data_IF_774841830960
#
_entry.id   IF_774841830960
#
_cell.length_a   1.000
_cell.length_b   1.000
_cell.length_c   1.000
_cell.angle_alpha   90.00
_cell.angle_beta   90.00
_cell.angle_gamma   90.00
#
_symmetry.space_group_name_H-M   'P 1'
#
loop_
_entity.id
_entity.type
_entity.pdbx_description
1 polymer ?
#
# COMPACT_ATOMS: atom_id res chain seq x y z
N UNK A 1 14.83 -19.24 12.38
CA UNK A 1 14.82 -18.22 13.56
C UNK A 1 13.52 -17.27 13.22
N UNK A 2 12.97 -16.94 14.03
CA UNK A 2 11.17 -16.30 13.62
C UNK A 2 11.48 -14.34 14.37
N UNK A 3 11.47 -13.60 13.24
CA UNK A 3 11.71 -12.20 13.55
C UNK A 3 10.63 -11.55 13.15
N UNK A 4 10.09 -10.80 14.43
CA UNK A 4 8.54 -9.81 14.04
C UNK A 4 9.70 -8.65 13.71
N UNK A 5 9.01 -7.37 12.98
CA UNK A 5 9.45 -6.13 12.67
C UNK A 5 8.21 -5.05 12.76
N UNK A 6 8.08 -4.18 13.63
CA UNK A 6 7.61 -3.52 13.97
C UNK A 6 8.01 -2.18 13.11
N UNK A 7 7.05 -1.63 11.49
CA UNK A 7 7.75 -0.43 11.22
C UNK A 7 6.81 -0.53 9.81
N UNK A 8 6.39 0.98 9.22
CA UNK A 8 6.06 0.84 8.27
C UNK A 8 7.12 0.99 6.61
N UNK A 9 6.58 2.00 5.92
CA UNK A 9 7.06 1.72 4.31
C UNK A 9 8.86 1.56 4.25
N UNK A 10 9.83 2.43 4.12
CA UNK A 10 10.98 2.23 3.36
C UNK A 10 11.86 1.77 4.54
N UNK A 11 11.92 2.40 5.60
CA UNK A 11 13.00 2.35 6.85
C UNK A 11 13.06 0.87 7.10
N UNK A 12 12.51 -0.14 6.88
CA UNK A 12 12.75 -1.57 7.43
C UNK A 12 12.96 -2.72 5.99
N UNK A 13 12.84 -1.61 4.67
CA UNK A 13 13.43 -2.49 3.36
C UNK A 13 14.42 -3.38 3.42
N UNK A 14 15.78 -2.38 3.56
CA UNK A 14 16.73 -3.38 3.58
C UNK A 14 17.32 -4.58 5.08
N UNK A 15 16.79 -3.89 5.83
CA UNK A 15 16.85 -5.18 7.02
C UNK A 15 15.92 -6.30 6.96
N UNK A 16 14.56 -6.33 6.28
CA UNK A 16 13.93 -7.15 6.07
C UNK A 16 14.25 -8.14 5.13
N UNK A 17 14.88 -7.71 3.76
CA UNK A 17 15.50 -8.20 2.66
C UNK A 17 16.78 -9.10 3.12
N UNK A 18 17.39 -8.50 3.65
CA UNK A 18 18.40 -8.84 4.48
C UNK A 18 18.82 -10.21 5.80
N UNK A 19 17.21 -10.38 6.34
CA UNK A 19 17.11 -11.05 7.24
C UNK A 19 16.42 -12.32 6.54
N UNK A 20 15.65 -12.35 5.57
CA UNK A 20 14.95 -13.05 4.60
C UNK A 20 16.44 -14.00 3.98
N UNK A 21 17.15 -13.22 3.39
CA UNK A 21 18.23 -13.77 2.57
C UNK A 21 18.62 -14.53 3.44
N UNK A 22 18.95 -14.29 4.87
CA UNK A 22 19.57 -15.25 6.36
C UNK A 22 18.59 -16.54 6.44
N UNK A 23 17.64 -16.80 5.79
CA UNK A 23 17.07 -17.91 5.62
C UNK A 23 16.19 -17.28 7.16
N UNK A 24 15.35 -16.14 7.42
CA UNK A 24 14.63 -15.94 8.50
C UNK A 24 13.16 -15.75 8.12
N UNK A 25 12.64 -16.35 9.03
CA UNK A 25 10.88 -16.34 9.17
C UNK A 25 10.64 -14.81 9.32
N UNK A 26 11.00 -13.86 8.62
CA UNK A 26 10.02 -12.74 8.76
C UNK A 26 8.29 -12.81 9.07
N UNK A 27 8.11 -11.49 10.12
CA UNK A 27 6.71 -11.21 10.42
C UNK A 27 6.95 -9.63 10.03
N UNK A 28 6.00 -9.39 9.15
CA UNK A 28 5.63 -7.49 9.33
C UNK A 28 4.41 -7.38 10.04
N UNK A 29 4.72 -6.18 10.90
CA UNK A 29 3.55 -5.61 11.56
C UNK A 29 3.60 -4.50 11.14
N UNK A 30 2.59 -3.62 10.17
CA UNK A 30 2.35 -2.41 9.65
C UNK A 30 1.55 -1.49 10.16
N UNK A 31 1.73 -0.13 10.30
CA UNK A 31 0.72 0.36 11.23
C UNK A 31 -0.26 0.81 10.32
N UNK A 32 -1.30 0.53 10.57
CA UNK A 32 -2.83 0.67 9.94
C UNK A 32 -3.31 2.36 9.99
N UNK A 33 -2.42 3.64 10.63
CA UNK A 33 -2.71 4.76 10.77
C UNK A 33 -1.91 5.43 9.14
N UNK A 34 -1.40 4.97 8.44
CA UNK A 34 -0.69 5.89 7.72
C UNK A 34 -1.44 6.73 6.56
N UNK A 35 -1.33 7.83 6.80
CA UNK A 35 -2.29 8.86 6.21
C UNK A 35 -1.54 9.30 4.45
N UNK A 36 -0.54 8.95 4.33
CA UNK A 36 0.23 9.91 3.28
C UNK A 36 0.24 9.51 1.98
N UNK A 37 0.53 10.31 1.20
CA UNK A 37 1.01 10.29 -0.57
C UNK A 37 -0.47 9.59 -1.08
N UNK A 38 0.05 8.51 -1.82
CA UNK A 38 -1.38 7.75 -3.19
C UNK A 38 -2.18 6.51 -2.42
N UNK A 39 -2.24 6.52 -0.79
CA UNK A 39 -3.29 5.90 -0.28
C UNK A 39 -4.07 6.95 0.17
N UNK A 40 -4.31 8.05 0.17
CA UNK A 40 -4.86 9.67 0.89
C UNK A 40 -6.20 9.35 -0.31
N UNK A 41 -5.87 9.68 -1.57
CA UNK A 41 -7.36 9.87 -2.24
C UNK A 41 -7.91 8.03 -2.31
N UNK A 42 -7.34 7.03 -2.48
CA UNK A 42 -7.92 6.02 -2.19
C UNK A 42 -8.69 5.72 -0.80
N UNK A 43 -8.34 6.27 0.08
CA UNK A 43 -8.91 5.86 1.83
C UNK A 43 -10.01 6.99 1.32
N UNK A 44 -9.57 7.92 1.21
CA UNK A 44 -11.09 9.32 1.59
C UNK A 44 -11.65 8.82 0.47
N UNK A 45 -11.81 7.87 -0.64
CA UNK A 45 -12.63 7.48 -1.83
C UNK A 45 -13.68 6.33 -0.94
N UNK A 46 -12.99 5.27 -0.87
CA UNK A 46 -13.39 4.15 -0.21
C UNK A 46 -13.93 3.49 1.15
N UNK A 47 -13.49 4.57 1.61
CA UNK A 47 -13.37 4.80 3.31
C UNK A 47 -12.38 3.45 4.31
N UNK A 48 -11.41 2.71 3.15
CA UNK A 48 -10.94 1.25 3.27
C UNK A 48 -9.37 2.25 4.78
N UNK A 49 -9.20 1.05 4.95
CA UNK A 49 -7.61 1.13 5.73
C UNK A 49 -6.29 1.67 4.87
N UNK A 50 -5.56 2.74 5.35
CA UNK A 50 -4.42 3.01 3.81
C UNK A 50 -3.43 1.28 3.48
N UNK A 51 -3.57 1.40 2.16
CA UNK A 51 -3.05 -0.06 1.55
C UNK A 51 -1.41 0.29 1.50
N UNK A 52 -1.37 1.21 1.57
CA UNK A 52 0.31 2.02 1.11
C UNK A 52 1.47 1.14 1.68
N UNK A 53 1.58 1.08 2.58
CA UNK A 53 2.73 0.25 3.57
C UNK A 53 2.46 -1.22 3.69
N UNK A 54 1.21 -1.39 3.52
CA UNK A 54 0.98 -3.27 3.39
C UNK A 54 1.38 -3.61 2.16
N UNK A 55 1.30 -2.94 1.03
CA UNK A 55 1.73 -3.27 -0.44
C UNK A 55 3.37 -3.61 -0.58
N UNK A 56 3.75 -2.28 0.04
CA UNK A 56 5.15 -2.07 0.20
C UNK A 56 5.88 -3.36 0.90
N UNK A 57 5.08 -3.30 1.77
CA UNK A 57 5.75 -4.75 3.27
C UNK A 57 5.52 -5.91 2.38
N UNK A 58 4.42 -6.40 1.41
CA UNK A 58 4.55 -7.08 0.57
C UNK A 58 5.44 -7.72 -0.67
N UNK A 59 5.81 -6.40 -1.52
CA UNK A 59 6.77 -6.63 -2.60
C UNK A 59 8.13 -6.63 -1.64
N UNK A 60 8.49 -6.10 -0.52
CA UNK A 60 9.71 -6.40 -0.35
C UNK A 60 9.93 -7.79 0.60
N UNK A 61 8.99 -7.87 1.06
CA UNK A 61 8.75 -9.59 1.26
C UNK A 61 9.36 -10.41 0.22
N UNK A 62 8.49 -10.64 -0.86
CA UNK A 62 8.75 -11.27 -2.33
C UNK A 62 10.30 -11.30 -2.83
N UNK A 63 10.51 -10.05 -2.41
CA UNK A 63 12.18 -9.29 -3.05
C UNK A 63 12.90 -10.10 -2.36
N UNK A 64 12.88 -9.62 -0.59
CA UNK A 64 13.81 -10.74 0.02
C UNK A 64 13.57 -11.90 0.49
N UNK A 65 12.85 -12.76 -0.20
CA UNK A 65 12.64 -14.36 -0.73
C UNK A 65 12.91 -14.76 -1.80
N UNK A 66 13.51 -14.12 -2.49
CA UNK A 66 14.16 -14.47 -4.12
C UNK A 66 12.83 -14.42 -4.97
N UNK A 67 11.71 -13.67 -4.69
CA UNK A 67 10.33 -13.94 -5.91
C UNK A 67 10.28 -12.43 -6.81
N UNK A 68 11.43 -12.09 -7.10
CA UNK A 68 11.52 -10.88 -7.94
C UNK A 68 10.91 -11.38 -9.10
N UNK A 69 9.46 -10.87 -9.98
CA UNK A 69 8.56 -11.03 -10.44
C UNK A 69 8.16 -9.99 -11.26
N UNK A 70 7.32 -10.83 -12.44
CA UNK A 70 7.02 -9.37 -13.18
C UNK A 70 5.55 -9.01 -12.17
N UNK A 71 5.05 -9.87 -11.52
CA UNK A 71 4.05 -9.21 -10.52
C UNK A 71 4.66 -8.19 -9.33
N UNK A 72 5.78 -8.39 -8.98
CA UNK A 72 6.18 -7.60 -7.97
C UNK A 72 6.47 -6.45 -8.90
N UNK A 73 7.39 -6.42 -10.00
CA UNK A 73 7.39 -5.38 -10.85
C UNK A 73 5.93 -4.39 -11.09
N UNK A 74 4.85 -5.05 -10.97
CA UNK A 74 3.37 -4.23 -11.47
C UNK A 74 3.09 -3.82 -10.38
N UNK A 75 2.79 -4.70 -9.00
CA UNK A 75 2.65 -3.61 -7.99
C UNK A 75 3.43 -2.74 -7.38
N UNK A 76 4.93 -2.77 -7.65
CA UNK A 76 5.95 -1.27 -7.22
C UNK A 76 5.64 -0.34 -8.63
N UNK A 77 4.63 -0.66 -9.70
CA UNK A 77 4.56 0.36 -10.62
C UNK A 77 3.70 1.41 -10.44
N UNK A 78 3.74 2.61 -10.59
CA UNK A 78 3.24 3.96 -10.51
C UNK A 78 2.38 4.69 -12.00
N UNK A 79 1.20 5.02 -12.26
CA UNK A 79 0.83 5.86 -13.40
C UNK A 79 1.82 7.06 -13.49
N UNK A 80 2.74 7.44 -14.57
CA UNK A 80 3.30 7.85 -14.63
C UNK A 80 3.35 9.32 -14.20
N UNK A 81 4.29 10.22 -14.16
CA UNK A 81 3.92 11.53 -13.70
C UNK A 81 3.46 12.80 -15.25
N UNK A 82 2.92 13.94 -14.98
CA UNK A 82 2.55 14.65 -15.51
C UNK A 82 1.89 14.57 -16.66
N UNK A 83 1.15 12.95 -17.12
CA UNK A 83 -0.15 12.64 -17.38
C UNK A 83 -1.57 13.43 -17.20
N UNK A 84 -2.44 13.76 -18.59
CA UNK A 84 -3.85 14.15 -18.24
C UNK A 84 -4.25 13.45 -17.77
N UNK A 85 -5.59 13.90 -17.06
CA UNK A 85 -6.86 12.66 -16.52
C UNK A 85 -6.83 11.55 -17.37
N UNK A 86 -7.46 12.01 -18.59
CA UNK A 86 -7.72 10.79 -19.92
C UNK A 86 -6.21 9.65 -20.20
N UNK A 87 -5.27 10.36 -19.91
CA UNK A 87 -3.81 9.98 -20.14
C UNK A 87 -3.81 9.28 -18.81
N UNK A 88 -3.99 9.39 -18.00
CA UNK A 88 -3.56 8.37 -16.48
C UNK A 88 -5.16 7.11 -16.81
N UNK A 89 -6.14 7.62 -16.84
CA UNK A 89 -7.66 6.79 -17.10
C UNK A 89 -6.28 5.74 -18.47
N UNK A 90 -5.84 6.48 -19.22
CA UNK A 90 -5.60 5.40 -20.67
C UNK A 90 -4.65 4.77 -19.77
N UNK A 91 -3.48 4.83 -18.90
CA UNK A 91 -2.59 4.36 -18.64
C UNK A 91 -3.28 2.84 -17.14
N UNK A 92 -4.19 3.36 -16.79
CA UNK A 92 -4.78 2.23 -15.82
C UNK A 92 -5.34 1.28 -16.51
N UNK A 93 -6.38 0.89 -17.66
CA UNK A 93 -7.04 0.64 -18.70
C UNK A 93 -5.56 -0.81 -19.19
N UNK A 94 -4.82 -0.03 -19.19
CA UNK A 94 -3.57 -0.81 -19.89
C UNK A 94 -3.66 -1.89 -19.14
N UNK A 95 -3.50 -1.76 -17.92
CA UNK A 95 -3.35 -2.76 -16.82
C UNK A 95 -4.30 -3.76 -16.60
N UNK A 96 -5.64 -2.85 -16.74
CA UNK A 96 -6.68 -3.53 -16.82
C UNK A 96 -7.37 -4.61 -18.03
N UNK A 97 -6.75 -3.92 -19.11
CA UNK A 97 -6.70 -5.07 -20.30
C UNK A 97 -5.56 -6.29 -20.48
N UNK A 98 -4.57 -5.94 -19.57
CA UNK A 98 -3.35 -6.62 -19.49
C UNK A 98 -2.80 -6.53 -20.88
N UNK A 99 -2.68 -5.05 -21.46
CA UNK A 99 -2.27 -5.07 -22.45
C UNK A 99 -0.75 -5.00 -22.84
N UNK A 100 0.01 -4.55 -21.59
CA UNK A 100 1.39 -4.28 -21.07
C UNK A 100 2.24 -5.43 -22.03
N UNK A 101 3.33 -5.50 -21.57
CA UNK A 101 4.64 -6.10 -22.49
C UNK A 101 4.53 -7.27 -21.05
N UNK A 102 4.79 -6.59 -19.68
CA UNK A 102 4.64 -7.04 -18.58
C UNK A 102 4.27 -8.44 -18.57
N UNK A 103 2.59 -8.29 -18.98
CA UNK A 103 2.00 -9.90 -18.57
C UNK A 103 2.32 -10.80 -19.60
N UNK A 104 3.26 -10.22 -20.22
CA UNK A 104 3.73 -11.78 -20.99
C UNK A 104 4.69 -12.62 -20.23
N UNK A 105 4.96 -12.19 -19.08
CA UNK A 105 6.01 -12.55 -18.06
C UNK A 105 5.42 -12.93 -17.03
N UNK A 106 4.00 -12.82 -16.65
CA UNK A 106 2.78 -13.02 -15.45
C UNK A 106 1.70 -14.27 -15.82
N UNK A 107 1.42 -15.06 -15.14
CA UNK A 107 0.59 -16.43 -15.63
C UNK A 107 -0.86 -15.57 -15.87
N UNK A 108 -1.94 -16.65 -16.96
CA UNK A 108 -2.69 -15.88 -17.24
C UNK A 108 -3.72 -15.99 -15.61
N UNK A 109 -3.89 -16.76 -15.36
CA UNK A 109 -4.41 -16.83 -13.61
C UNK A 109 -4.35 -15.61 -13.21
N UNK A 110 -2.61 -15.06 -12.92
CA UNK A 110 -2.72 -14.01 -12.10
C UNK A 110 -2.43 -12.98 -12.59
N UNK A 111 -2.61 -12.54 -14.02
CA UNK A 111 -3.06 -11.31 -15.02
C UNK A 111 -4.66 -11.34 -14.71
N UNK A 112 -5.59 -12.81 -14.75
CA UNK A 112 -6.90 -12.35 -14.59
C UNK A 112 -6.98 -12.05 -13.04
N UNK A 113 -6.49 -12.04 -11.45
CA UNK A 113 -6.64 -11.92 -10.52
C UNK A 113 -6.33 -10.33 -10.46
N UNK A 114 -5.36 -10.07 -11.23
CA UNK A 114 -4.93 -8.40 -10.85
C UNK A 114 -5.95 -8.21 -11.26
N UNK A 115 -6.35 -7.94 -13.02
CA UNK A 115 -7.51 -7.41 -13.41
C UNK A 115 -8.24 -7.18 -12.90
N UNK A 116 -8.92 -8.24 -12.09
CA UNK A 116 -10.23 -8.51 -11.22
C UNK A 116 -10.06 -7.17 -10.09
N UNK A 117 -9.09 -7.53 -9.23
CA UNK A 117 -8.57 -6.58 -8.40
C UNK A 117 -9.15 -4.96 -8.80
N UNK A 118 -8.46 -4.82 -10.06
CA UNK A 118 -8.36 -3.24 -10.54
C UNK A 118 -9.75 -2.80 -10.93
N UNK A 119 -9.99 -3.67 -11.50
CA UNK A 119 -11.89 -3.72 -11.66
C UNK A 119 -12.80 -3.77 -10.87
N UNK A 120 -12.19 -4.04 -9.54
CA UNK A 120 -13.23 -4.06 -8.15
C UNK A 120 -12.79 -2.86 -7.85
N UNK A 121 -11.95 -2.02 -7.66
CA UNK A 121 -11.04 -0.76 -7.28
C UNK A 121 -11.98 0.18 -8.37
N UNK A 122 -11.66 -0.12 -9.81
CA UNK A 122 -12.53 1.00 -10.71
C UNK A 122 -13.80 1.26 -10.06
N UNK A 123 -14.85 0.04 -10.24
CA UNK A 123 -16.11 0.27 -10.01
C UNK A 123 -16.23 0.94 -8.73
N UNK A 124 -15.72 0.69 -7.61
CA UNK A 124 -15.94 1.45 -6.56
C UNK A 124 -15.17 3.07 -6.37
N UNK A 125 -14.27 3.16 -7.15
CA UNK A 125 -13.35 4.15 -7.33
C UNK A 125 -14.46 5.47 -7.56
N UNK A 126 -15.66 5.13 -8.62
CA UNK A 126 -16.11 5.66 -9.42
C UNK A 126 -15.59 6.42 -10.34
N UNK A 127 -16.22 6.80 -12.09
CA UNK A 127 -15.84 7.51 -13.07
C UNK A 127 -15.17 8.83 -12.65
N UNK A 128 -15.20 9.21 -11.61
CA UNK A 128 -14.71 11.07 -11.06
C UNK A 128 -12.92 10.64 -10.05
N UNK A 129 -12.87 9.39 -10.04
CA UNK A 129 -11.63 9.12 -9.82
C UNK A 129 -10.55 9.50 -10.07
N UNK A 130 -9.32 10.48 -9.68
CA UNK A 130 -8.37 10.99 -10.21
C UNK A 130 -7.11 9.66 -10.37
N UNK A 131 -7.08 9.30 -11.27
CA UNK A 131 -5.70 7.99 -11.47
C UNK A 131 -4.35 8.72 -11.39
N UNK A 132 -3.82 10.25 -11.94
CA UNK A 132 -2.76 10.40 -12.12
C UNK A 132 -1.62 10.11 -11.14
N UNK A 133 -0.65 9.70 -10.74
CA UNK A 133 0.61 9.44 -10.11
C UNK A 133 0.35 8.32 -9.52
N UNK A 134 -1.13 7.74 -9.23
CA UNK A 134 -1.96 6.36 -8.53
C UNK A 134 -0.53 5.37 -8.39
N UNK A 135 -0.47 4.75 -7.56
CA UNK A 135 0.68 3.45 -7.17
C UNK A 135 -0.52 1.87 -7.91
N UNK A 136 0.03 1.39 -8.70
CA UNK A 136 -1.04 0.14 -9.32
C UNK A 136 -1.15 -0.64 -8.64
N UNK A 137 -0.09 -1.20 -7.83
CA UNK A 137 0.09 -2.06 -6.43
C UNK A 137 -0.78 -1.47 -5.22
N UNK A 138 -1.31 -0.44 -5.08
CA UNK A 138 -2.36 0.63 -4.67
C UNK A 138 -3.75 0.02 -4.62
N UNK A 139 -4.05 0.29 -6.07
CA UNK A 139 -5.17 0.12 -6.78
C UNK A 139 -5.56 -1.48 -6.92
N UNK A 140 -4.53 -2.24 -6.79
CA UNK A 140 -4.29 -3.70 -6.63
C UNK A 140 -5.24 -4.19 -5.33
N UNK A 141 -4.40 -3.57 -4.66
CA UNK A 141 -4.53 -4.16 -3.19
C UNK A 141 -5.78 -3.45 -2.33
N UNK A 142 -6.31 -1.91 -2.47
CA UNK A 142 -7.37 -1.58 -2.44
C UNK A 142 -8.36 -2.30 -2.80
N UNK A 143 -8.76 -2.45 -4.19
CA UNK A 143 -9.56 -3.65 -5.53
C UNK A 143 -9.95 -5.12 -4.70
N UNK A 144 -8.85 -5.78 -3.97
CA UNK A 144 -8.95 -6.83 -3.21
C UNK A 144 -9.38 -6.87 -1.88
N UNK A 145 -9.36 -5.50 -1.40
CA UNK A 145 -10.33 -4.99 -0.05
C UNK A 145 -11.83 -5.26 -0.06
N UNK A 146 -12.11 -4.31 -1.41
CA UNK A 146 -13.26 -4.33 -1.99
C UNK A 146 -13.81 -5.31 -2.16
N UNK A 147 -13.34 -6.32 -2.68
CA UNK A 147 -13.42 -7.46 -3.30
C UNK A 147 -14.03 -8.61 -1.60
N UNK A 148 -13.29 -7.95 -0.65
CA UNK A 148 -13.10 -9.43 0.12
C UNK A 148 -14.54 -8.30 1.47
N UNK A 149 -15.42 -7.81 1.06
CA UNK A 149 -16.15 -6.89 1.72
C UNK A 149 -15.41 -6.13 2.85
N UNK A 150 -14.36 -5.21 1.98
CA UNK A 150 -13.56 -4.69 2.91
C UNK A 150 -12.69 -5.10 4.70
N UNK A 151 -12.31 -6.38 3.73
CA UNK A 151 -11.24 -7.09 5.61
C UNK A 151 -10.29 -6.84 4.98
N UNK A 152 -9.57 -6.06 5.11
CA UNK A 152 -8.15 -5.93 4.95
C UNK A 152 -7.29 -7.18 5.07
N UNK A 153 -7.34 -8.04 6.29
CA UNK A 153 -6.40 -9.08 6.36
C UNK A 153 -6.61 -10.43 4.94
N UNK A 154 -8.12 -10.21 4.62
CA UNK A 154 -8.50 -11.20 3.70
C UNK A 154 -7.62 -11.38 1.86
N UNK A 155 -7.72 -9.62 2.21
CA UNK A 155 -6.56 -8.84 0.96
C UNK A 155 -5.47 -8.84 0.85
N UNK A 156 -5.04 -8.82 2.40
CA UNK A 156 -3.33 -9.12 2.34
C UNK A 156 -3.15 -10.08 2.42
N UNK A 157 -3.95 -11.01 2.47
CA UNK A 157 -3.69 -12.83 2.37
C UNK A 157 -4.04 -13.10 0.58
N UNK A 158 -4.50 -12.83 0.26
CA UNK A 158 -4.79 -13.12 -1.33
C UNK A 158 -3.72 -12.30 -2.05
N UNK A 159 -3.24 -11.25 -2.11
CA UNK A 159 -2.05 -10.61 -2.70
C UNK A 159 -0.89 -11.05 -1.96
N UNK A 160 -0.58 -11.45 -0.54
CA UNK A 160 0.30 -12.33 -0.34
C UNK A 160 0.75 -13.67 -1.18
N UNK A 161 -0.55 -14.44 -1.29
CA UNK A 161 -0.88 -15.66 -1.99
C UNK A 161 -0.14 -15.70 -3.10
N UNK A 162 -0.57 -14.39 -3.83
CA UNK A 162 -0.78 -14.28 -5.46
C UNK A 162 0.86 -13.94 -6.05
N UNK A 163 1.51 -13.14 -4.59
CA UNK A 163 3.27 -13.03 -4.50
C UNK A 163 4.23 -14.33 -4.13
N UNK A 164 3.36 -15.60 -3.71
CA UNK A 164 4.25 -16.48 -3.26
C UNK A 164 4.86 -16.30 -1.96
N UNK A 165 4.43 -15.30 -1.20
CA UNK A 165 4.74 -14.54 -0.23
C UNK A 165 5.24 -15.69 0.97
N UNK A 166 6.18 -16.44 1.63
CA UNK A 166 6.31 -17.26 2.48
C UNK A 166 5.94 -16.59 4.14
N UNK A 167 6.70 -15.55 4.79
CA UNK A 167 6.50 -14.79 5.99
C UNK A 167 5.27 -14.28 5.64
N UNK A 168 5.23 -13.42 7.01
CA UNK A 168 3.84 -13.20 7.01
C UNK A 168 3.60 -11.23 7.09
N UNK A 169 3.01 -10.83 7.04
CA UNK A 169 2.23 -9.70 7.10
C UNK A 169 1.48 -8.98 7.14
N UNK A 170 0.71 -8.03 8.25
CA UNK A 170 -0.40 -7.93 8.72
C UNK A 170 -0.42 -6.54 9.27
N UNK A 171 -1.44 -5.48 9.30
CA UNK A 171 -1.67 -4.33 9.71
C UNK A 171 -1.39 -4.60 11.38
N UNK A 172 -1.67 -3.42 12.16
CA UNK A 172 -1.09 -3.07 13.30
C UNK A 172 -2.45 -3.25 14.03
N UNK A 173 -3.79 -3.27 13.39
CA UNK A 173 -5.42 -3.28 13.77
C UNK A 173 -5.92 -3.95 12.85
N UNK A 174 -7.35 -4.37 12.66
CA UNK A 174 -8.28 -4.56 11.72
C UNK A 174 -9.47 -3.30 11.47
N UNK A 175 -9.31 -2.39 12.37
CA UNK A 175 -10.03 -0.99 12.22
C UNK A 175 -9.40 -0.16 11.37
N UNK A 176 -10.45 0.33 10.03
CA UNK A 176 -10.21 0.94 9.20
C UNK A 176 -10.34 2.42 9.16
N UNK A 177 -10.80 2.71 10.54
CA UNK A 177 -10.88 4.52 10.46
C UNK A 177 -9.60 5.01 11.99
N UNK A 178 -8.10 4.62 11.83
CA UNK A 178 -7.26 4.98 12.96
C UNK A 178 -6.22 6.12 12.16
N UNK A 179 -6.39 7.21 13.09
CA UNK A 179 -5.57 8.20 12.76
C UNK A 179 -4.96 8.54 14.18
N UNK A 180 -3.78 8.90 13.61
CA UNK A 180 -2.44 9.02 14.32
C UNK A 180 -2.57 10.76 14.60
N UNK A 181 -2.92 11.18 15.72
CA UNK A 181 -3.21 12.34 16.01
C UNK A 181 -1.64 13.15 17.36
N UNK A 182 -1.44 14.54 17.53
CA UNK A 182 -0.83 14.64 18.45
C UNK A 182 -1.13 15.51 18.90
N UNK A 183 -0.44 16.14 20.58
CA UNK A 183 -1.08 17.42 20.67
C UNK A 183 0.01 18.04 21.58
N UNK A 184 0.92 19.05 20.72
CA UNK A 184 1.78 19.78 21.16
C UNK A 184 1.82 20.76 22.69
N UNK A 185 2.98 20.97 23.07
CA UNK A 185 3.43 21.46 24.05
C UNK A 185 2.55 22.61 24.78
N UNK A 186 1.99 23.64 23.51
CA UNK A 186 1.12 24.56 23.57
C UNK A 186 -0.66 24.13 23.66
N UNK A 187 -0.92 23.22 23.57
CA UNK A 187 -2.14 22.62 23.52
C UNK A 187 -2.60 22.44 22.43
N UNK A 188 -1.91 22.61 21.17
CA UNK A 188 -2.29 22.71 19.47
C UNK A 188 -2.45 21.19 19.36
N UNK A 189 -3.64 20.83 18.69
CA UNK A 189 -3.94 19.16 18.26
C UNK A 189 -3.43 19.38 16.57
N UNK A 190 -2.91 18.47 16.54
CA UNK A 190 -2.48 18.02 15.07
C UNK A 190 -3.04 16.67 14.65
N UNK A 191 -4.24 17.13 13.72
CA UNK A 191 -5.11 15.53 13.19
C UNK A 191 -4.34 15.06 12.19
N UNK A 192 -3.59 13.70 12.28
CA UNK A 192 -3.02 13.32 10.94
C UNK A 192 -1.54 12.91 11.20
N UNK A 193 -1.11 11.76 10.71
CA UNK A 193 0.17 11.26 10.73
C UNK A 193 0.94 12.09 9.53
N UNK A 194 0.40 12.64 8.80
CA UNK A 194 0.85 13.42 7.26
C UNK A 194 1.17 14.87 8.30
N UNK A 195 0.13 15.29 8.56
CA UNK A 195 -0.07 16.96 9.11
C UNK A 195 1.23 16.97 10.29
N UNK A 196 1.45 15.21 11.03
CA UNK A 196 2.31 15.52 11.64
C UNK A 196 3.70 15.69 11.58
N UNK A 197 4.03 14.61 10.11
CA UNK A 197 5.46 14.80 9.44
C UNK A 197 5.45 16.35 9.07
N UNK A 198 4.48 16.62 8.56
CA UNK A 198 4.59 18.25 7.75
C UNK A 198 4.64 19.43 8.73
N UNK A 199 4.27 19.51 10.12
CA UNK A 199 4.52 20.88 10.89
C UNK A 199 5.11 21.58 10.50
N UNK A 200 4.73 23.09 10.68
CA UNK A 200 6.11 23.95 10.74
C UNK A 200 6.78 24.46 11.14
N UNK A 201 8.10 24.90 10.59
CA UNK A 201 8.99 25.41 11.78
C UNK A 201 8.57 25.92 13.26
N UNK A 202 7.96 26.88 13.16
CA UNK A 202 6.78 27.29 14.38
C UNK A 202 6.49 26.24 15.34
N UNK A 203 5.41 25.45 14.72
CA UNK A 203 4.67 24.56 15.63
C UNK A 203 6.12 23.29 15.80
N UNK A 204 6.86 22.99 14.76
CA UNK A 204 8.05 22.29 15.38
C UNK A 204 8.60 22.28 16.71
N UNK A 205 9.04 24.23 16.52
CA UNK A 205 9.80 24.50 17.91
C UNK A 205 9.30 23.86 18.83
N UNK A 206 7.83 23.75 19.27
CA UNK A 206 7.46 23.61 20.25
C UNK A 206 7.47 22.45 21.13
N UNK A 207 7.04 21.66 20.12
CA UNK A 207 7.36 19.74 20.18
C UNK A 207 5.93 19.01 20.52
N UNK A 208 6.09 17.87 20.49
CA UNK A 208 4.58 16.91 21.12
C UNK A 208 5.21 16.80 22.27
N UNK A 209 3.79 16.98 22.83
CA UNK A 209 3.53 16.93 23.81
C UNK A 209 2.77 15.47 24.07
N UNK A 210 1.86 14.79 23.62
CA UNK A 210 1.57 13.46 23.63
C UNK A 210 0.95 13.08 22.61
N UNK A 211 1.03 11.93 22.09
CA UNK A 211 0.12 11.09 21.10
C UNK A 211 -1.16 10.56 21.14
N UNK A 212 -1.82 10.96 20.45
CA UNK A 212 -3.29 9.34 20.78
C UNK A 212 -4.00 9.35 19.53
#
# INVERSE_FOLDING_TARGET
MRIVLFSGGSACRTINIALCRRGCHVTRLVPAWDSGGSSKPIRDRLGIMSVGDLRRALTTMAIGEGRKSALVTLLEARVPPGLSRSGAWRTFQSYLRQSLVLFKQISPSDGQEIANCLQHFASAAGADFDYRNGSIGNFVLAGACVASDDKINDAVSSVRKMLNVEGDVWPSSDDDDLSLNATLKNGKRVLSEHAITSLSDNDSDVGIQKYG
#
